data_IF_915319390014
#
_entry.id   IF_915319390014
#
_cell.length_a   1.000
_cell.length_b   1.000
_cell.length_c   1.000
_cell.angle_alpha   90.00
_cell.angle_beta   90.00
_cell.angle_gamma   90.00
#
_symmetry.space_group_name_H-M   'P 1'
#
loop_
_entity.id
_entity.type
_entity.pdbx_description
1 polymer ?
#
# COMPACT_ATOMS: atom_id res chain seq x y z
N UNK A 1 27.73 -25.66 -87.29
CA UNK A 1 27.34 -26.20 -86.15
C UNK A 1 27.61 -24.84 -85.27
N UNK A 2 26.91 -23.69 -84.63
CA UNK A 2 26.74 -22.53 -84.06
C UNK A 2 27.16 -23.07 -82.55
N UNK A 3 28.05 -22.84 -81.96
CA UNK A 3 28.21 -22.92 -80.73
C UNK A 3 27.54 -21.49 -79.44
N UNK A 4 26.87 -22.14 -79.20
CA UNK A 4 25.65 -21.45 -78.03
C UNK A 4 26.61 -21.33 -77.22
N UNK A 5 26.93 -19.94 -76.88
CA UNK A 5 27.94 -19.34 -75.90
C UNK A 5 27.12 -19.03 -74.67
N UNK A 6 27.40 -20.18 -73.87
CA UNK A 6 26.58 -20.19 -72.17
C UNK A 6 27.04 -19.06 -71.61
N UNK A 7 26.08 -18.33 -71.09
CA UNK A 7 26.68 -17.16 -70.32
C UNK A 7 26.91 -17.92 -69.09
N UNK A 8 28.11 -17.97 -68.61
CA UNK A 8 28.69 -18.59 -67.49
C UNK A 8 28.33 -17.71 -65.80
N UNK A 9 27.49 -18.84 -64.85
CA UNK A 9 26.55 -18.29 -63.62
C UNK A 9 27.87 -16.69 -63.29
N UNK A 10 26.42 -16.00 -62.68
CA UNK A 10 27.29 -14.67 -61.99
C UNK A 10 28.35 -15.23 -60.85
N UNK A 11 29.55 -15.17 -60.71
CA UNK A 11 30.48 -15.21 -59.04
C UNK A 11 29.49 -15.11 -58.36
N UNK A 12 29.52 -15.64 -57.24
CA UNK A 12 29.30 -15.50 -55.77
C UNK A 12 29.53 -14.16 -54.93
N UNK A 13 28.30 -13.32 -54.63
CA UNK A 13 28.69 -11.83 -54.48
C UNK A 13 27.99 -12.51 -52.89
N UNK A 14 28.99 -11.87 -51.63
CA UNK A 14 28.94 -11.53 -50.38
C UNK A 14 27.73 -10.27 -50.14
N UNK A 15 26.93 -11.43 -49.97
CA UNK A 15 25.70 -10.25 -49.23
C UNK A 15 25.54 -9.86 -47.50
N UNK A 16 25.58 -8.93 -47.18
CA UNK A 16 25.97 -8.74 -45.54
C UNK A 16 24.20 -8.85 -45.36
N UNK A 17 24.45 -10.22 -44.13
CA UNK A 17 23.32 -10.54 -43.90
C UNK A 17 23.08 -10.06 -41.94
N UNK A 18 22.41 -9.22 -41.62
CA UNK A 18 21.79 -9.17 -40.42
C UNK A 18 20.93 -9.49 -39.97
N UNK A 19 20.11 -10.51 -40.14
CA UNK A 19 19.18 -11.14 -39.74
C UNK A 19 19.30 -11.65 -38.45
N UNK A 20 20.27 -12.54 -38.50
CA UNK A 20 20.70 -12.94 -37.36
C UNK A 20 20.74 -12.12 -36.00
N UNK A 21 21.37 -10.94 -36.34
CA UNK A 21 21.42 -10.29 -35.05
C UNK A 21 20.29 -9.13 -34.83
N UNK A 22 19.52 -9.04 -35.18
CA UNK A 22 18.25 -8.56 -35.80
C UNK A 22 17.33 -9.81 -34.33
N UNK A 23 17.46 -10.70 -34.91
CA UNK A 23 16.86 -11.69 -33.82
C UNK A 23 17.26 -12.15 -32.77
N UNK A 24 18.15 -11.88 -32.80
CA UNK A 24 18.89 -11.78 -31.31
C UNK A 24 18.58 -10.55 -30.33
N UNK A 25 18.64 -9.67 -31.06
CA UNK A 25 18.23 -8.16 -30.85
C UNK A 25 16.70 -8.28 -30.06
N UNK A 26 15.86 -8.71 -30.74
CA UNK A 26 14.54 -8.89 -30.24
C UNK A 26 13.74 -9.95 -29.20
N UNK A 27 14.89 -10.78 -29.17
CA UNK A 27 14.76 -11.96 -28.32
C UNK A 27 15.34 -11.30 -26.66
N UNK A 28 16.71 -10.26 -26.49
CA UNK A 28 16.76 -9.66 -25.89
C UNK A 28 15.91 -8.49 -25.12
N UNK A 29 15.88 -7.70 -26.45
CA UNK A 29 14.48 -6.60 -26.41
C UNK A 29 13.27 -7.15 -25.43
N UNK A 30 12.36 -8.01 -25.89
CA UNK A 30 11.01 -8.76 -25.31
C UNK A 30 11.61 -9.19 -23.72
N UNK A 31 12.92 -10.38 -23.61
CA UNK A 31 13.78 -10.27 -22.10
C UNK A 31 13.29 -9.31 -21.49
N UNK A 32 13.75 -7.79 -21.39
CA UNK A 32 13.66 -6.89 -20.54
C UNK A 32 12.84 -6.02 -20.79
N UNK A 33 11.75 -6.50 -21.71
CA UNK A 33 10.59 -5.51 -21.29
C UNK A 33 9.55 -6.36 -20.46
N UNK A 34 9.67 -7.87 -20.32
CA UNK A 34 9.39 -8.48 -19.47
C UNK A 34 10.30 -8.63 -18.14
N UNK A 35 11.06 -8.84 -17.78
CA UNK A 35 11.79 -7.93 -16.62
C UNK A 35 11.04 -6.32 -15.96
N UNK A 36 11.12 -5.48 -16.75
CA UNK A 36 10.70 -4.55 -15.99
C UNK A 36 9.42 -4.62 -15.97
N UNK A 37 8.46 -5.25 -16.52
CA UNK A 37 7.32 -5.82 -16.05
C UNK A 37 6.60 -6.41 -15.01
N UNK A 38 7.79 -7.40 -14.86
CA UNK A 38 7.44 -8.31 -13.90
C UNK A 38 8.14 -7.01 -12.30
N UNK A 39 9.14 -6.48 -12.47
CA UNK A 39 9.66 -5.08 -11.52
C UNK A 39 8.31 -4.24 -11.18
N UNK A 40 7.98 -3.83 -12.18
CA UNK A 40 6.75 -2.95 -12.14
C UNK A 40 5.90 -3.70 -11.08
N UNK A 41 5.38 -4.80 -11.72
CA UNK A 41 4.42 -5.68 -10.86
C UNK A 41 4.79 -5.91 -9.44
N UNK A 42 5.85 -6.36 -9.01
CA UNK A 42 6.53 -6.48 -7.91
C UNK A 42 6.37 -5.35 -7.10
N UNK A 43 6.44 -3.92 -7.38
CA UNK A 43 7.03 -3.34 -6.68
C UNK A 43 5.09 -2.54 -6.46
N UNK A 44 4.10 -2.83 -7.33
CA UNK A 44 2.80 -2.48 -7.13
C UNK A 44 2.20 -3.17 -5.93
N UNK A 45 2.86 -4.67 -5.73
CA UNK A 45 2.10 -5.39 -4.72
C UNK A 45 2.90 -5.34 -3.47
N UNK A 46 4.20 -4.87 -3.03
CA UNK A 46 4.89 -4.95 -2.34
C UNK A 46 4.15 -3.43 -1.52
N UNK A 47 4.10 -2.46 -2.11
CA UNK A 47 4.10 -1.28 -1.60
C UNK A 47 2.77 -1.12 -1.64
N UNK A 48 1.81 -1.94 -1.08
CA UNK A 48 0.63 -1.76 -0.39
C UNK A 48 1.00 -1.21 1.31
N UNK A 49 1.13 0.32 1.44
CA UNK A 49 1.09 0.87 2.65
C UNK A 49 -0.49 0.92 3.32
N UNK A 50 -0.49 0.86 4.64
CA UNK A 50 -1.24 1.01 5.49
C UNK A 50 -2.01 1.77 5.27
N UNK A 51 -3.68 1.96 5.09
CA UNK A 51 -3.98 2.94 5.39
C UNK A 51 -3.96 3.90 6.64
N UNK A 52 -3.94 4.97 6.33
CA UNK A 52 -3.60 6.33 7.65
C UNK A 52 -5.15 5.63 8.97
N UNK A 53 -6.03 5.21 8.38
CA UNK A 53 -7.10 4.53 8.91
C UNK A 53 -6.85 3.20 9.81
N UNK A 54 -5.73 2.38 9.01
CA UNK A 54 -5.08 0.82 9.81
C UNK A 54 -3.91 1.32 10.66
N UNK A 55 -3.50 2.41 10.38
CA UNK A 55 -2.38 2.75 10.99
C UNK A 55 -3.23 3.27 12.67
N UNK A 56 -4.19 4.05 12.38
CA UNK A 56 -4.84 4.63 13.15
C UNK A 56 -5.29 3.68 14.47
N UNK A 57 -6.13 2.81 13.95
CA UNK A 57 -6.90 1.44 14.38
C UNK A 57 -5.40 0.44 15.40
N UNK A 58 -4.03 0.24 14.24
CA UNK A 58 -3.11 -0.51 15.42
C UNK A 58 -2.64 -0.03 16.88
N UNK A 59 -2.56 1.54 16.57
CA UNK A 59 -2.09 2.74 17.89
C UNK A 59 -3.69 2.40 18.80
N UNK A 60 -4.81 2.67 18.44
CA UNK A 60 -5.94 2.23 19.11
C UNK A 60 -5.78 1.16 20.18
N UNK A 61 -5.81 -0.14 19.30
CA UNK A 61 -5.66 -1.57 19.95
C UNK A 61 -4.70 -1.54 20.61
N UNK A 62 -3.40 -1.46 20.39
CA UNK A 62 -2.15 -1.25 21.54
C UNK A 62 -1.96 -0.11 22.94
N UNK A 63 -2.99 0.68 22.54
CA UNK A 63 -2.99 1.51 23.59
C UNK A 63 -2.82 1.65 25.16
N UNK A 64 -1.86 1.65 25.81
CA UNK A 64 -2.40 1.60 27.23
C UNK A 64 -2.97 2.72 28.04
N UNK A 65 -4.05 2.02 28.65
CA UNK A 65 -5.30 3.14 29.28
C UNK A 65 -4.55 3.28 30.49
N UNK A 66 -3.28 2.54 30.95
CA UNK A 66 -3.29 3.43 32.42
C UNK A 66 -2.96 4.73 32.38
N UNK A 67 -2.65 5.53 31.50
CA UNK A 67 -2.18 7.35 31.44
C UNK A 67 -2.86 7.93 30.61
N UNK A 68 -4.05 7.75 31.72
CA UNK A 68 -5.46 8.62 31.71
C UNK A 68 -5.35 9.75 30.55
N UNK A 69 -4.66 10.49 30.87
CA UNK A 69 -4.35 11.85 29.92
C UNK A 69 -3.90 11.62 29.15
N UNK A 70 -2.78 11.06 28.38
CA UNK A 70 -2.21 10.54 27.34
C UNK A 70 -3.28 9.13 26.64
N UNK A 71 -3.68 8.94 27.27
CA UNK A 71 -4.76 7.88 26.54
C UNK A 71 -5.92 8.46 25.95
N UNK A 72 -5.92 9.48 26.77
CA UNK A 72 -7.73 10.38 26.42
C UNK A 72 -6.90 11.31 24.74
N UNK A 73 -6.11 11.86 25.03
CA UNK A 73 -5.58 12.86 23.93
C UNK A 73 -5.37 11.67 22.35
N UNK A 74 -4.69 10.69 23.03
CA UNK A 74 -4.48 9.78 21.60
C UNK A 74 -5.78 8.97 21.45
N UNK A 75 -6.64 9.05 22.14
CA UNK A 75 -7.94 8.24 21.71
C UNK A 75 -8.66 9.53 20.89
N UNK A 76 -8.65 10.21 21.20
CA UNK A 76 -9.38 11.74 20.64
C UNK A 76 -8.23 11.95 19.02
N UNK A 77 -7.13 11.94 19.12
CA UNK A 77 -6.62 11.90 17.69
C UNK A 77 -6.73 10.51 16.65
N UNK A 78 -6.30 9.73 17.18
CA UNK A 78 -6.69 8.27 16.14
C UNK A 78 -7.85 7.98 15.85
N UNK A 79 -8.84 8.37 17.10
CA UNK A 79 -10.12 8.02 17.10
C UNK A 79 -10.95 8.47 16.04
N UNK A 80 -10.51 9.81 15.84
CA UNK A 80 -11.20 10.76 14.66
C UNK A 80 -10.87 9.94 13.29
N UNK A 81 -9.59 9.64 13.13
CA UNK A 81 -8.67 9.12 11.91
C UNK A 81 -9.64 7.82 11.14
N UNK A 82 -9.50 7.17 12.35
CA UNK A 82 -10.06 5.83 12.48
C UNK A 82 -11.41 5.42 12.48
N UNK A 83 -12.26 6.04 12.82
CA UNK A 83 -14.07 6.39 12.43
C UNK A 83 -14.07 6.84 11.19
N UNK A 84 -14.64 5.21 10.04
CA UNK A 84 -14.87 5.81 8.67
C UNK A 84 -15.89 5.81 8.82
N UNK A 85 -17.26 5.00 9.38
CA UNK A 85 -18.44 4.68 8.83
C UNK A 85 -19.19 5.46 9.93
N UNK A 86 -20.29 5.38 9.50
CA UNK A 86 -21.77 6.21 10.78
C UNK A 86 -21.77 5.65 11.92
N UNK A 87 -21.13 4.17 12.18
CA UNK A 87 -21.74 4.00 13.52
C UNK A 87 -20.49 4.05 14.41
N UNK A 88 -19.05 3.41 14.03
CA UNK A 88 -17.82 4.02 14.64
C UNK A 88 -18.01 5.58 14.95
N UNK A 89 -18.34 6.38 14.00
CA UNK A 89 -18.26 7.93 14.13
C UNK A 89 -19.26 8.08 15.22
N UNK A 90 -20.50 7.44 15.29
CA UNK A 90 -21.62 8.19 16.35
C UNK A 90 -21.17 7.37 17.97
N UNK A 91 -20.25 6.54 17.84
CA UNK A 91 -19.84 6.03 18.76
C UNK A 91 -18.58 6.75 19.54
N UNK A 92 -17.55 7.41 18.59
CA UNK A 92 -16.80 8.12 18.82
C UNK A 92 -16.96 9.40 19.66
N UNK A 93 -18.02 10.06 18.85
CA UNK A 93 -18.50 11.28 19.28
C UNK A 93 -19.02 10.95 21.18
N UNK A 94 -19.94 10.05 21.00
CA UNK A 94 -20.23 9.74 22.66
C UNK A 94 -18.98 9.76 23.51
N UNK A 95 -18.23 9.01 22.85
CA UNK A 95 -16.78 9.16 23.64
C UNK A 95 -15.96 9.95 23.96
N UNK A 96 -15.57 10.55 22.86
CA UNK A 96 -14.95 12.12 23.08
C UNK A 96 -15.32 13.33 23.82
N UNK A 97 -16.78 13.21 24.06
CA UNK A 97 -17.33 14.12 24.90
C UNK A 97 -17.41 13.75 26.36
N UNK A 98 -16.96 12.63 26.74
CA UNK A 98 -16.44 11.95 27.95
C UNK A 98 -15.02 12.35 28.36
N UNK A 99 -14.51 12.26 27.25
CA UNK A 99 -13.03 12.04 27.18
C UNK A 99 -12.34 13.31 27.85
N UNK A 100 -13.06 14.44 26.95
CA UNK A 100 -12.71 15.67 27.57
C UNK A 100 -12.41 16.13 29.06
N UNK A 101 -12.91 15.65 30.12
CA UNK A 101 -12.86 16.01 31.22
C UNK A 101 -11.58 15.36 31.74
N UNK A 102 -10.54 14.76 30.44
CA UNK A 102 -9.01 13.72 31.18
C UNK A 102 -8.63 14.68 30.52
N UNK A 103 -8.36 15.97 29.48
CA UNK A 103 -7.71 16.23 28.74
C UNK A 103 -7.40 17.28 29.05
N UNK A 104 -7.53 18.20 30.03
CA UNK A 104 -6.68 19.89 30.50
C UNK A 104 -6.24 19.57 31.94
N UNK A 105 -6.57 18.40 32.62
CA UNK A 105 -5.97 18.48 34.36
C UNK A 105 -4.61 18.17 34.60
N UNK A 106 -4.03 18.63 35.39
CA UNK A 106 -2.78 17.85 35.54
C UNK A 106 -2.53 16.99 36.14
N UNK A 107 -3.11 16.29 37.06
CA UNK A 107 -3.65 15.14 37.38
C UNK A 107 -5.29 14.62 37.36
N UNK A 108 -5.24 13.94 36.89
CA UNK A 108 -6.82 13.01 36.44
C UNK A 108 -6.44 11.84 37.28
N UNK A 109 -8.30 11.34 37.42
CA UNK A 109 -8.41 10.26 37.83
C UNK A 109 -8.20 9.14 36.51
N UNK A 110 -7.76 8.00 37.12
CA UNK A 110 -8.14 6.71 35.91
C UNK A 110 -9.67 6.42 35.47
N UNK A 111 -9.30 5.95 34.33
CA UNK A 111 -10.86 6.10 33.65
C UNK A 111 -11.52 4.96 34.62
N UNK A 112 -12.66 5.44 34.30
CA UNK A 112 -14.17 4.53 34.90
C UNK A 112 -14.49 3.46 33.84
N UNK A 113 -14.80 2.26 34.52
CA UNK A 113 -15.22 1.20 33.86
C UNK A 113 -16.11 1.63 32.63
N UNK A 114 -17.13 2.21 32.70
CA UNK A 114 -18.27 3.29 31.89
C UNK A 114 -17.35 3.57 30.35
N UNK A 115 -15.79 4.13 30.83
CA UNK A 115 -15.34 5.00 29.90
C UNK A 115 -14.36 3.80 29.28
N UNK A 116 -14.22 2.86 29.56
CA UNK A 116 -13.03 1.47 28.74
C UNK A 116 -13.99 0.93 28.33
N UNK A 117 -15.04 0.67 28.67
CA UNK A 117 -16.50 -0.32 27.62
C UNK A 117 -16.45 0.63 26.60
N UNK A 118 -16.92 1.83 26.86
CA UNK A 118 -17.20 2.63 25.63
C UNK A 118 -16.27 2.33 24.99
N UNK A 119 -14.63 2.88 25.27
CA UNK A 119 -14.06 2.58 24.59
C UNK A 119 -13.50 1.44 23.63
N UNK A 120 -13.97 0.24 24.65
CA UNK A 120 -13.48 -1.20 23.84
C UNK A 120 -15.17 -1.42 22.58
N UNK A 121 -16.21 -1.05 22.95
CA UNK A 121 -16.69 -0.68 21.93
C UNK A 121 -16.77 -0.13 20.94
N UNK A 122 -16.04 0.86 20.67
CA UNK A 122 -15.81 2.04 19.90
C UNK A 122 -14.61 1.75 18.74
N UNK A 123 -13.91 0.71 19.38
CA UNK A 123 -12.91 -0.37 18.74
C UNK A 123 -13.21 -1.26 18.14
N UNK A 124 -13.96 -1.78 18.88
CA UNK A 124 -14.90 -2.92 17.71
C UNK A 124 -15.70 -3.01 16.85
N UNK A 125 -16.12 -1.69 16.66
CA UNK A 125 -16.82 -1.28 15.42
C UNK A 125 -16.22 -0.59 14.63
N UNK A 126 -14.81 -0.37 14.87
CA UNK A 126 -14.08 0.10 13.71
C UNK A 126 -13.54 -0.96 12.33
N UNK A 127 -14.36 -0.49 11.24
CA UNK A 127 -14.25 -1.48 10.03
C UNK A 127 -13.09 -1.39 9.05
N UNK A 128 -11.95 -1.34 9.27
CA UNK A 128 -10.85 -0.45 8.66
C UNK A 128 -9.97 -1.63 7.83
#
# INVERSE_FOLDING_TARGET
MNELKINDIKGLVSILDYSYFIYIFLIVATVLIIIIILLQLIRIFYKRKKSDEQIAYEILEKLDLNNTKDAAYKITKYGRVASTDNRSKRLFFQLEEKLEKYKYKKEVAKFDEDIINEYKRFVDAIDV
#
